data_IF_883309376926
#
_entry.id   IF_883309376926
#
_cell.length_a   1.000
_cell.length_b   1.000
_cell.length_c   1.000
_cell.angle_alpha   90.00
_cell.angle_beta   90.00
_cell.angle_gamma   90.00
#
_symmetry.space_group_name_H-M   'P 1'
#
loop_
_entity.id
_entity.type
_entity.pdbx_description
1 polymer ?
#
# COMPACT_ATOMS: atom_id res chain seq x y z
N UNK A 1 -2.19 -4.58 -21.53
CA UNK A 1 -2.48 -4.56 -20.52
C UNK A 1 -3.58 -5.01 -20.46
N UNK A 2 -4.05 -6.13 -19.34
CA UNK A 2 -5.12 -6.42 -19.27
C UNK A 2 -5.67 -5.92 -18.16
N UNK A 3 -7.52 -5.59 -17.68
CA UNK A 3 -7.86 -4.72 -16.85
C UNK A 3 -7.02 -5.06 -15.26
N UNK A 4 -6.77 -6.06 -14.65
CA UNK A 4 -6.10 -6.41 -13.16
C UNK A 4 -4.90 -5.88 -13.37
N UNK A 5 -3.97 -5.79 -14.50
CA UNK A 5 -2.47 -5.36 -14.49
C UNK A 5 -2.93 -3.87 -14.46
N UNK A 6 -3.63 -3.08 -15.03
CA UNK A 6 -4.38 -1.50 -14.77
C UNK A 6 -4.48 -1.43 -13.49
N UNK A 7 -5.22 -2.26 -12.60
CA UNK A 7 -5.62 -1.57 -11.45
C UNK A 7 -4.69 -1.90 -10.41
N UNK A 8 -3.43 -3.15 -10.65
CA UNK A 8 -1.96 -3.38 -9.73
C UNK A 8 -1.70 -1.94 -10.34
N UNK A 9 -0.83 -1.43 -11.43
CA UNK A 9 -0.55 -0.56 -11.65
C UNK A 9 -0.89 0.99 -11.02
N UNK A 10 -2.26 1.27 -10.86
CA UNK A 10 -2.44 1.79 -9.98
C UNK A 10 -2.19 1.80 -8.91
N UNK A 11 -2.20 1.36 -8.03
CA UNK A 11 -2.44 0.72 -6.69
C UNK A 11 -0.73 0.69 -6.12
N UNK A 12 0.17 0.24 -7.19
CA UNK A 12 1.39 0.79 -6.84
C UNK A 12 2.18 2.51 -7.30
N UNK A 13 1.28 2.91 -8.60
CA UNK A 13 1.97 3.96 -8.46
C UNK A 13 1.03 5.29 -7.73
N UNK A 14 -0.27 4.74 -6.95
CA UNK A 14 -0.83 5.97 -5.71
C UNK A 14 0.17 5.71 -4.83
N UNK A 15 0.35 4.50 -4.55
CA UNK A 15 0.71 4.26 -3.01
C UNK A 15 2.47 5.06 -2.95
N UNK A 16 3.34 4.72 -4.41
CA UNK A 16 4.31 5.34 -4.44
C UNK A 16 4.30 6.90 -4.31
N UNK A 17 3.64 7.21 -4.99
CA UNK A 17 3.21 8.97 -5.31
C UNK A 17 3.05 9.60 -4.07
N UNK A 18 1.91 9.15 -3.18
CA UNK A 18 1.85 9.13 -2.02
C UNK A 18 3.23 9.34 -1.07
N UNK A 19 3.89 7.80 -1.10
CA UNK A 19 5.04 8.26 0.16
C UNK A 19 5.92 9.57 -0.20
N UNK A 20 6.19 9.12 -1.60
CA UNK A 20 7.31 10.54 -2.29
C UNK A 20 6.74 11.80 -2.30
N UNK A 21 5.60 12.14 -2.32
CA UNK A 21 5.20 13.72 -1.90
C UNK A 21 5.05 14.26 -0.72
N UNK A 22 4.44 12.90 0.61
CA UNK A 22 4.93 13.01 1.58
C UNK A 22 6.12 13.50 2.34
N UNK A 23 7.84 12.07 1.66
CA UNK A 23 8.44 12.81 2.54
C UNK A 23 9.15 14.18 1.65
N UNK A 24 8.62 14.50 0.80
CA UNK A 24 8.71 16.36 -0.15
C UNK A 24 8.29 17.11 0.43
N UNK A 25 6.90 16.97 1.16
CA UNK A 25 6.39 17.73 1.70
C UNK A 25 6.63 18.09 3.15
N UNK A 26 7.56 16.81 3.79
CA UNK A 26 7.60 17.20 5.34
C UNK A 26 8.47 18.22 5.83
N UNK A 27 9.37 18.62 5.24
CA UNK A 27 10.10 19.49 5.36
C UNK A 27 9.42 20.95 5.11
N UNK A 28 8.61 21.03 4.74
CA UNK A 28 7.84 22.46 4.99
C UNK A 28 6.59 22.45 5.68
N UNK A 29 5.48 21.50 5.29
CA UNK A 29 4.19 21.07 6.50
C UNK A 29 4.39 20.40 7.19
N UNK A 30 5.67 20.04 7.76
CA UNK A 30 5.66 19.13 9.09
C UNK A 30 4.37 17.93 8.65
N UNK A 31 3.60 17.67 9.69
CA UNK A 31 2.47 16.83 10.45
C UNK A 31 1.56 17.15 9.38
N UNK A 32 1.36 18.37 8.54
CA UNK A 32 0.46 18.38 7.59
C UNK A 32 0.55 17.96 6.44
N UNK A 33 1.51 17.16 6.38
CA UNK A 33 1.74 16.29 4.91
C UNK A 33 1.50 15.30 5.41
N UNK A 34 1.04 14.53 6.31
CA UNK A 34 -0.71 13.69 6.04
C UNK A 34 -1.35 13.33 5.15
N UNK A 35 -1.64 14.86 4.31
CA UNK A 35 -3.04 15.18 4.19
C UNK A 35 -2.81 14.67 2.64
N UNK A 36 -1.42 14.29 1.75
CA UNK A 36 -1.09 13.54 1.22
C UNK A 36 -1.53 12.10 1.06
N UNK A 37 -1.43 11.51 2.14
CA UNK A 37 -1.95 10.26 2.41
C UNK A 37 -3.43 10.24 1.51
N UNK A 38 -4.13 11.23 1.67
CA UNK A 38 -5.60 11.66 1.28
C UNK A 38 -5.84 11.10 -0.21
N UNK A 39 -4.38 10.90 -1.36
CA UNK A 39 -4.20 10.69 -2.39
C UNK A 39 -4.87 8.78 -2.74
N UNK A 40 -4.28 8.39 -1.30
CA UNK A 40 -4.97 6.80 -1.21
C UNK A 40 -5.99 6.38 -1.47
N UNK A 41 -6.88 7.96 -1.61
CA UNK A 41 -8.41 7.43 -1.49
C UNK A 41 -8.90 6.98 -2.95
N UNK A 42 -7.63 7.58 -3.91
CA UNK A 42 -8.09 6.99 -5.57
C UNK A 42 -7.78 5.83 -5.46
N UNK A 43 -7.47 4.83 -4.74
CA UNK A 43 -7.74 3.70 -4.97
C UNK A 43 -8.50 3.13 -5.30
N UNK A 44 -10.06 3.46 -4.85
CA UNK A 44 -11.35 3.27 -5.15
C UNK A 44 -11.55 3.40 -6.70
N UNK A 45 -11.05 4.51 -7.24
CA UNK A 45 -11.57 4.64 -8.89
C UNK A 45 -10.53 3.67 -9.73
N UNK A 46 -9.84 2.86 -8.71
CA UNK A 46 -9.95 1.67 -9.95
C UNK A 46 -10.40 0.53 -10.40
N UNK A 47 -11.26 0.63 -9.56
CA UNK A 47 -12.69 -0.36 -9.71
C UNK A 47 -13.44 0.24 -11.22
N UNK A 48 -12.73 1.60 -11.55
CA UNK A 48 -13.53 1.96 -13.14
C UNK A 48 -12.94 0.98 -14.09
N UNK A 49 -11.36 0.56 -13.90
CA UNK A 49 -10.53 -0.34 -15.04
C UNK A 49 -11.33 -1.92 -14.95
N UNK A 50 -12.21 -2.22 -13.84
CA UNK A 50 -13.10 -3.55 -14.15
C UNK A 50 -13.71 -3.42 -15.12
N UNK A 51 -13.80 -4.51 -16.18
CA UNK A 51 -14.80 -4.56 -17.34
C UNK A 51 -15.95 -5.69 -16.98
N UNK A 52 -16.95 -4.70 -17.14
CA UNK A 52 -18.21 -5.71 -16.58
C UNK A 52 -18.37 -6.46 -18.05
N UNK A 53 -19.21 -7.39 -17.69
CA UNK A 53 -20.16 -8.39 -18.92
C UNK A 53 -21.20 -8.52 -18.34
N UNK A 54 -22.03 -7.72 -18.81
CA UNK A 54 -23.61 -7.64 -18.06
C UNK A 54 -23.73 -7.44 -16.83
N UNK A 55 -24.00 -8.71 -15.65
CA UNK A 55 -24.14 -8.47 -14.54
C UNK A 55 -23.06 -8.91 -13.37
N UNK A 56 -21.76 -9.43 -14.31
CA UNK A 56 -20.47 -10.18 -13.99
C UNK A 56 -19.64 -9.33 -13.79
N UNK A 57 -18.73 -9.19 -13.41
CA UNK A 57 -16.86 -8.27 -13.73
C UNK A 57 -16.62 -10.37 -13.81
N UNK A 58 -16.33 -10.17 -15.31
CA UNK A 58 -15.15 -11.51 -15.78
C UNK A 58 -13.78 -11.23 -15.42
N UNK A 59 -13.76 -11.93 -14.16
CA UNK A 59 -12.48 -12.53 -13.55
C UNK A 59 -11.50 -13.65 -13.76
N UNK A 60 -10.48 -13.95 -14.73
CA UNK A 60 -9.99 -15.37 -14.56
C UNK A 60 -9.62 -15.80 -13.15
N UNK A 61 -9.87 -17.01 -13.03
CA UNK A 61 -9.50 -17.76 -12.05
C UNK A 61 -7.99 -17.35 -11.72
N UNK A 62 -6.97 -17.45 -12.94
CA UNK A 62 -5.80 -16.48 -12.65
C UNK A 62 -5.42 -15.28 -11.97
N UNK A 63 -6.43 -14.47 -12.50
CA UNK A 63 -6.28 -13.33 -12.04
C UNK A 63 -6.74 -13.08 -10.39
N UNK A 64 -7.79 -13.64 -10.21
CA UNK A 64 -7.71 -14.39 -8.33
C UNK A 64 -6.88 -14.66 -7.93
N UNK A 65 -6.12 -15.44 -8.19
CA UNK A 65 -4.73 -16.39 -7.62
C UNK A 65 -3.84 -15.36 -7.53
N UNK A 66 -3.76 -14.45 -8.07
CA UNK A 66 -2.48 -13.25 -8.24
C UNK A 66 -3.08 -12.35 -7.13
N UNK A 67 -4.05 -11.59 -7.15
CA UNK A 67 -5.09 -10.78 -6.78
C UNK A 67 -4.68 -11.86 -5.07
N UNK A 68 -5.49 -12.53 -4.73
CA UNK A 68 -4.97 -13.57 -3.48
C UNK A 68 -3.85 -13.58 -2.85
N UNK A 69 -2.37 -13.91 -3.76
CA UNK A 69 -0.95 -14.19 -3.72
C UNK A 69 -0.82 -12.83 -2.76
N UNK A 70 -1.19 -11.78 -3.68
CA UNK A 70 -0.47 -10.37 -3.35
C UNK A 70 -1.03 -10.04 -2.45
N UNK A 71 -2.53 -9.80 -2.41
CA UNK A 71 -3.06 -9.17 -0.97
C UNK A 71 -2.45 -10.34 0.24
N UNK A 72 -2.29 -11.25 0.58
CA UNK A 72 -1.29 -12.23 1.13
C UNK A 72 -0.31 -11.37 1.64
N UNK A 73 0.78 -11.18 1.04
CA UNK A 73 1.98 -10.94 0.90
C UNK A 73 1.94 -9.88 1.71
N UNK A 74 0.89 -8.78 0.43
CA UNK A 74 1.50 -7.59 0.75
C UNK A 74 0.98 -6.97 2.30
N UNK A 75 0.02 -7.53 3.02
CA UNK A 75 -1.21 -7.46 4.25
C UNK A 75 0.09 -8.03 5.26
N UNK A 76 0.43 -9.10 4.92
CA UNK A 76 1.76 -9.89 5.93
C UNK A 76 2.91 -9.05 5.68
N UNK A 77 3.50 -8.21 4.83
CA UNK A 77 4.74 -7.29 5.20
C UNK A 77 3.80 -5.79 5.93
N UNK A 78 3.14 -5.97 5.51
CA UNK A 78 2.70 -3.98 6.60
C UNK A 78 2.31 -4.72 7.77
N UNK A 79 1.83 -5.57 8.19
CA UNK A 79 1.60 -6.20 9.44
C UNK A 79 3.16 -6.04 10.33
N UNK A 80 3.34 -7.57 9.41
CA UNK A 80 4.89 -7.57 10.48
C UNK A 80 5.53 -6.24 10.46
N UNK A 81 5.64 -5.56 9.54
CA UNK A 81 6.44 -4.04 9.84
C UNK A 81 6.13 -2.91 11.16
N UNK A 82 4.71 -3.42 11.05
CA UNK A 82 4.16 -2.62 12.13
C UNK A 82 4.18 -3.25 13.19
N UNK A 83 4.72 -4.34 13.28
CA UNK A 83 4.66 -4.87 14.71
C UNK A 83 6.26 -4.50 15.34
N UNK A 84 6.80 -4.52 14.06
CA UNK A 84 8.77 -4.41 14.40
C UNK A 84 8.65 -3.00 14.99
N UNK A 85 8.33 -1.85 13.74
CA UNK A 85 8.52 -0.50 14.06
C UNK A 85 7.45 -0.34 15.62
N UNK A 86 6.19 -0.28 15.85
CA UNK A 86 5.90 -0.60 17.36
C UNK A 86 6.82 -1.02 18.53
N UNK A 87 7.33 -2.34 18.07
CA UNK A 87 8.28 -2.63 19.37
C UNK A 87 10.09 -1.77 19.58
N UNK A 88 9.89 -1.40 18.06
CA UNK A 88 11.14 -0.48 18.26
C UNK A 88 11.11 0.53 19.26
N UNK A 89 9.61 1.25 19.03
CA UNK A 89 9.38 2.67 19.18
C UNK A 89 8.99 2.27 21.45
N UNK A 90 8.38 1.41 21.16
CA UNK A 90 8.51 0.84 22.91
C UNK A 90 9.46 0.52 23.74
N UNK A 91 10.67 -0.10 22.51
CA UNK A 91 12.08 -0.11 23.38
C UNK A 91 12.69 1.24 23.37
N UNK A 92 12.50 1.85 22.52
CA UNK A 92 13.39 3.40 22.55
C UNK A 92 12.40 4.57 23.34
N UNK A 93 11.06 4.32 23.33
CA UNK A 93 10.62 5.32 24.50
C UNK A 93 11.51 4.30 26.32
N UNK A 94 11.12 3.10 26.36
CA UNK A 94 11.25 2.69 27.59
C UNK A 94 13.09 3.48 27.63
N UNK A 95 13.50 3.48 26.94
CA UNK A 95 15.49 3.15 26.92
C UNK A 95 15.31 5.00 27.24
N UNK A 96 14.53 5.95 26.70
CA UNK A 96 14.75 7.34 26.83
C UNK A 96 13.72 7.87 28.47
N UNK A 97 13.21 6.78 29.21
CA UNK A 97 12.74 7.21 30.23
C UNK A 97 11.56 7.83 29.68
N UNK A 98 10.83 7.83 28.69
CA UNK A 98 9.74 8.88 28.20
C UNK A 98 8.88 8.12 28.53
N UNK A 99 7.76 7.97 29.27
CA UNK A 99 6.35 7.22 29.35
C UNK A 99 5.10 7.47 28.33
N UNK A 100 5.23 8.37 27.23
CA UNK A 100 4.41 8.36 26.03
C UNK A 100 4.93 8.60 25.24
N UNK A 101 3.87 8.36 24.04
CA UNK A 101 4.47 8.18 22.40
C UNK A 101 3.64 9.02 22.21
N UNK A 102 4.01 9.98 21.42
CA UNK A 102 3.15 11.43 20.58
C UNK A 102 2.20 10.75 19.62
N UNK A 103 1.07 11.22 19.79
CA UNK A 103 -0.36 10.99 19.16
C UNK A 103 0.32 11.45 17.20
N UNK A 104 0.95 11.73 17.06
CA UNK A 104 1.82 12.42 15.73
C UNK A 104 2.44 11.02 15.14
N UNK A 105 3.34 10.34 15.35
CA UNK A 105 3.94 9.56 15.71
C UNK A 105 3.08 8.25 15.00
N UNK A 106 2.12 7.58 15.97
CA UNK A 106 1.21 6.39 15.80
C UNK A 106 0.35 6.93 14.34
N UNK A 107 -0.06 8.39 14.33
CA UNK A 107 -0.90 8.49 13.17
C UNK A 107 0.08 8.49 11.71
N UNK A 108 1.14 8.54 11.78
CA UNK A 108 2.38 8.71 11.04
C UNK A 108 2.17 6.87 10.52
N UNK A 109 2.42 6.72 11.45
CA UNK A 109 2.83 4.96 11.57
C UNK A 109 1.73 3.78 10.73
N UNK A 110 0.49 4.28 10.87
CA UNK A 110 -0.79 4.18 10.67
C UNK A 110 -0.40 4.62 9.17
N UNK A 111 -0.36 5.28 8.58
CA UNK A 111 -0.73 5.90 7.06
C UNK A 111 0.14 5.34 6.14
N UNK A 112 1.88 5.11 6.89
CA UNK A 112 3.10 4.63 6.45
C UNK A 112 2.86 3.40 5.87
N UNK A 113 1.92 1.94 6.64
CA UNK A 113 1.59 1.21 6.86
C UNK A 113 0.29 0.66 6.04
N UNK A 114 -0.75 1.71 5.85
CA UNK A 114 -1.52 1.93 5.11
C UNK A 114 -0.63 1.68 3.28
N UNK A 115 0.00 2.61 3.20
CA UNK A 115 0.94 2.66 1.94
C UNK A 115 1.89 1.60 1.55
N UNK A 116 2.51 1.45 2.47
CA UNK A 116 3.29 0.11 2.32
C UNK A 116 2.89 -1.06 1.76
N UNK A 117 1.57 -1.26 2.37
CA UNK A 117 0.56 -2.56 2.16
C UNK A 117 0.25 -2.66 0.38
N UNK A 118 -0.22 -1.21 0.09
CA UNK A 118 -0.53 -1.23 -1.67
C UNK A 118 0.61 -1.35 -2.05
N UNK A 119 1.30 -0.35 -2.13
CA UNK A 119 2.68 -0.56 -3.06
C UNK A 119 3.73 -1.78 -3.03
N UNK A 120 3.43 -2.80 -1.87
CA UNK A 120 3.68 -4.14 -2.04
C UNK A 120 2.88 -5.08 -2.48
N UNK A 121 1.59 -4.88 -2.42
CA UNK A 121 -0.05 -5.63 -3.30
C UNK A 121 0.81 -5.53 -4.73
N UNK A 122 0.74 -4.10 -4.95
CA UNK A 122 0.85 -3.66 -6.38
C UNK A 122 1.66 -3.87 -6.97
N UNK A 123 3.14 -3.96 -6.44
CA UNK A 123 4.20 -4.58 -7.21
C UNK A 123 4.20 -6.09 -7.24
N UNK A 124 3.86 -6.88 -6.38
CA UNK A 124 3.62 -8.38 -6.59
C UNK A 124 2.85 -8.71 -7.53
N UNK A 125 1.58 -8.00 -7.66
CA UNK A 125 0.81 -8.11 -8.70
C UNK A 125 1.19 -8.00 -10.00
N UNK A 126 2.36 -6.70 -10.34
CA UNK A 126 2.84 -6.60 -11.62
C UNK A 126 4.20 -7.53 -11.85
N UNK A 127 4.51 -7.69 -10.62
CA UNK A 127 5.44 -8.77 -10.87
C UNK A 127 5.35 -9.75 -11.52
N UNK A 128 4.34 -10.30 -10.54
CA UNK A 128 3.20 -11.88 -11.06
C UNK A 128 2.76 -12.02 -12.87
N UNK A 129 2.25 -10.34 -13.25
CA UNK A 129 2.05 -10.15 -14.42
C UNK A 129 2.70 -10.24 -15.57
N UNK A 130 4.09 -9.71 -15.16
CA UNK A 130 5.48 -9.87 -16.00
C UNK A 130 6.13 -11.27 -16.16
N UNK A 131 6.17 -11.66 -15.19
CA UNK A 131 6.48 -13.26 -15.19
C UNK A 131 5.96 -14.05 -16.21
N UNK A 132 4.75 -14.34 -15.61
CA UNK A 132 4.23 -15.09 -16.97
C UNK A 132 3.79 -14.38 -18.43
N UNK A 133 4.07 -12.78 -18.65
CA UNK A 133 4.19 -13.10 -19.66
C UNK A 133 5.23 -13.72 -20.31
N UNK A 134 6.57 -13.81 -19.81
CA UNK A 134 7.64 -13.89 -20.62
C UNK A 134 7.75 -16.10 -20.57
N UNK A 135 6.64 -16.71 -19.66
CA UNK A 135 6.48 -18.11 -19.41
C UNK A 135 6.03 -19.01 -20.77
N UNK A 136 5.26 -17.60 -21.72
CA UNK A 136 4.36 -18.17 -22.66
C UNK A 136 4.40 -17.67 -24.18
#
# INVERSE_FOLDING_TARGET
MNAMEKVAWTELSVSLVALVLVAFLYPWLGDGATGAFGLMGLLGFSVLFLRQRGKEVVVDERDRDIEQRATRIGVNVAWMTLFMSLAAIVMWSSFTDRDSVSLGVLNWLIWIQFALCFAIKGFVSVKSYRDQQHAA
#
